data_IF_343653429024
#
_entry.id   IF_343653429024
#
_cell.length_a   1.000
_cell.length_b   1.000
_cell.length_c   1.000
_cell.angle_alpha   90.00
_cell.angle_beta   90.00
_cell.angle_gamma   90.00
#
_symmetry.space_group_name_H-M   'P 1'
#
loop_
_entity.id
_entity.type
_entity.pdbx_description
1 polymer ?
#
# COMPACT_ATOMS: atom_id res chain seq x y z
N UNK A 1 24.01 -28.78 41.55
CA UNK A 1 24.38 -29.49 40.22
C UNK A 1 22.63 -29.03 39.38
N UNK A 2 21.82 -29.72 39.65
CA UNK A 2 20.63 -29.83 39.41
C UNK A 2 19.30 -28.34 39.25
N UNK A 3 19.55 -27.32 40.45
CA UNK A 3 18.57 -26.05 40.22
C UNK A 3 19.38 -25.27 39.60
N UNK A 4 20.47 -25.17 39.11
CA UNK A 4 21.48 -24.39 38.05
C UNK A 4 20.74 -24.41 36.62
N UNK A 5 20.35 -25.62 36.66
CA UNK A 5 19.92 -26.33 35.06
C UNK A 5 18.41 -25.66 34.76
N UNK A 6 17.42 -25.71 36.30
CA UNK A 6 16.46 -25.31 35.88
C UNK A 6 15.88 -23.54 35.95
N UNK A 7 16.71 -23.04 36.35
CA UNK A 7 16.81 -21.37 36.45
C UNK A 7 17.15 -21.06 35.10
N UNK A 8 18.31 -22.11 34.10
CA UNK A 8 18.37 -21.76 32.77
C UNK A 8 17.46 -21.96 32.11
N UNK A 9 16.87 -22.81 32.57
CA UNK A 9 15.66 -23.56 31.15
C UNK A 9 14.54 -22.01 31.56
N UNK A 10 13.93 -22.05 32.65
CA UNK A 10 13.04 -20.73 32.96
C UNK A 10 13.44 -19.94 32.43
N UNK A 11 14.94 -18.94 32.67
CA UNK A 11 14.84 -17.80 31.40
C UNK A 11 14.88 -18.05 30.35
N UNK A 12 15.26 -18.79 29.61
CA UNK A 12 15.25 -19.72 28.70
C UNK A 12 13.81 -19.45 28.04
N UNK A 13 12.91 -19.89 28.75
CA UNK A 13 11.18 -20.11 28.70
C UNK A 13 10.78 -18.89 28.34
N UNK A 14 10.84 -17.73 29.49
CA UNK A 14 10.52 -16.12 29.36
C UNK A 14 11.30 -15.45 27.95
N UNK A 15 12.47 -15.88 27.62
CA UNK A 15 13.03 -15.21 26.83
C UNK A 15 12.44 -15.08 25.05
N UNK A 16 12.13 -16.30 24.92
CA UNK A 16 10.87 -17.16 24.27
C UNK A 16 9.89 -16.63 24.03
N UNK A 17 9.23 -16.73 24.96
CA UNK A 17 7.62 -15.82 25.15
C UNK A 17 8.04 -14.16 25.21
N UNK A 18 8.64 -13.74 25.65
CA UNK A 18 9.19 -12.18 25.30
C UNK A 18 9.25 -12.16 23.96
N UNK A 19 10.17 -12.87 23.23
CA UNK A 19 10.43 -12.68 22.13
C UNK A 19 9.22 -12.96 20.68
N UNK A 20 8.27 -14.07 21.26
CA UNK A 20 7.05 -14.39 20.73
C UNK A 20 6.17 -13.15 20.47
N UNK A 21 5.86 -12.12 21.95
CA UNK A 21 5.44 -10.95 21.62
C UNK A 21 6.20 -10.30 21.47
N UNK A 22 6.92 -9.79 21.03
CA UNK A 22 7.31 -9.05 20.45
C UNK A 22 7.86 -8.83 18.91
N UNK A 23 7.59 -9.94 18.60
CA UNK A 23 7.31 -9.93 16.78
C UNK A 23 6.35 -10.57 15.96
N UNK A 24 5.27 -9.79 16.87
CA UNK A 24 4.17 -9.77 16.40
C UNK A 24 3.50 -8.37 15.53
N UNK A 25 4.06 -7.59 16.19
CA UNK A 25 4.02 -5.40 16.09
C UNK A 25 4.55 -5.31 14.71
N UNK A 26 6.00 -5.86 14.23
CA UNK A 26 6.64 -5.48 13.25
C UNK A 26 6.26 -5.94 11.80
N UNK A 27 5.41 -7.07 11.88
CA UNK A 27 4.91 -7.69 10.68
C UNK A 27 3.79 -7.18 9.48
N UNK A 28 2.76 -6.23 10.19
CA UNK A 28 2.09 -5.87 9.30
C UNK A 28 2.73 -4.20 8.99
N UNK A 29 3.43 -3.66 9.71
CA UNK A 29 4.34 -2.28 9.34
C UNK A 29 5.39 -2.89 7.64
N UNK A 30 5.80 -3.84 8.06
CA UNK A 30 6.98 -4.33 6.68
C UNK A 30 6.20 -4.38 5.77
N UNK A 31 4.63 -5.75 5.53
CA UNK A 31 3.66 -5.52 5.02
C UNK A 31 3.06 -3.80 4.31
N UNK A 32 2.62 -3.00 5.03
CA UNK A 32 2.27 -2.05 4.43
C UNK A 32 3.01 -1.63 3.45
N UNK A 33 4.49 -1.01 4.07
CA UNK A 33 5.55 -0.35 3.26
C UNK A 33 5.75 -1.32 2.11
N UNK A 34 5.74 -2.42 1.76
CA UNK A 34 5.95 -3.55 0.28
C UNK A 34 4.69 -3.10 -0.48
N UNK A 35 3.35 -3.05 0.12
CA UNK A 35 2.24 -2.82 -0.70
C UNK A 35 2.55 -1.22 -1.16
N UNK A 36 2.60 -0.37 -0.57
CA UNK A 36 2.85 1.03 -0.92
C UNK A 36 3.89 1.06 -1.75
N UNK A 37 5.16 0.49 -1.48
CA UNK A 37 6.14 0.47 -2.93
C UNK A 37 5.51 -0.53 -4.02
N UNK A 38 4.85 -1.62 -3.80
CA UNK A 38 4.43 -1.66 -5.00
C UNK A 38 3.42 -1.15 -6.10
N UNK A 39 2.73 -0.34 -5.20
CA UNK A 39 1.51 0.49 -5.66
C UNK A 39 2.53 1.62 -6.51
N UNK A 40 3.31 1.80 -5.82
CA UNK A 40 4.04 3.18 -6.60
C UNK A 40 4.58 3.01 -8.13
N UNK A 41 5.20 1.41 -8.15
CA UNK A 41 5.84 1.51 -9.03
C UNK A 41 4.43 1.27 -10.35
N UNK A 42 3.48 0.37 -9.68
CA UNK A 42 2.69 0.23 -10.59
C UNK A 42 1.87 1.08 -11.25
N UNK A 43 1.55 2.66 -10.19
CA UNK A 43 1.67 3.48 -10.53
C UNK A 43 1.69 4.64 -11.43
N UNK A 44 3.24 4.70 -11.45
CA UNK A 44 4.16 5.14 -12.06
C UNK A 44 4.19 4.56 -13.69
N UNK A 45 3.83 3.47 -13.92
CA UNK A 45 4.38 2.38 -15.30
C UNK A 45 2.78 2.58 -16.06
N UNK A 46 1.34 2.46 -15.14
CA UNK A 46 0.10 3.01 -15.75
C UNK A 46 -0.37 4.04 -16.11
N UNK A 47 -0.67 4.59 -14.69
CA UNK A 47 -0.83 5.73 -14.35
C UNK A 47 -0.40 7.36 -14.44
N UNK A 48 1.07 7.25 -14.43
CA UNK A 48 1.71 8.41 -14.82
C UNK A 48 1.78 9.57 -15.94
N UNK A 49 1.61 8.84 -16.97
CA UNK A 49 1.16 9.69 -18.49
C UNK A 49 0.20 10.23 -18.18
N UNK A 50 -1.14 9.60 -17.88
CA UNK A 50 -1.99 10.46 -18.06
C UNK A 50 -2.23 11.45 -16.49
N UNK A 51 -2.32 11.05 -15.40
CA UNK A 51 -2.68 11.51 -14.03
C UNK A 51 -1.65 12.10 -13.52
N UNK A 52 -0.06 12.36 -13.93
CA UNK A 52 0.83 12.91 -14.03
C UNK A 52 1.51 12.24 -12.05
N UNK A 53 2.68 12.95 -12.09
CA UNK A 53 3.72 12.83 -10.51
C UNK A 53 2.57 12.77 -9.15
N UNK A 54 1.95 14.24 -9.38
CA UNK A 54 1.67 14.24 -8.24
C UNK A 54 -0.71 13.77 -8.13
N UNK A 55 -0.26 13.11 -9.73
CA UNK A 55 -1.79 12.58 -9.41
C UNK A 55 -2.82 13.90 -9.81
N UNK A 56 -2.14 14.97 -10.12
CA UNK A 56 -2.94 16.45 -10.55
C UNK A 56 -4.08 15.90 -11.69
N UNK A 57 -3.76 15.06 -12.59
CA UNK A 57 -4.46 15.22 -13.83
C UNK A 57 -3.78 15.77 -14.70
N UNK A 58 -2.15 16.11 -15.03
CA UNK A 58 -1.35 16.56 -15.58
C UNK A 58 -0.32 16.11 -15.78
N UNK A 59 -0.33 14.36 -16.33
CA UNK A 59 0.35 13.69 -17.22
C UNK A 59 1.00 14.51 -18.55
N UNK A 60 1.47 13.50 -19.17
CA UNK A 60 1.86 14.23 -20.77
C UNK A 60 0.69 14.15 -21.78
N UNK A 61 -0.17 13.23 -21.52
CA UNK A 61 -1.34 12.68 -22.50
C UNK A 61 -2.54 13.23 -22.25
N UNK A 62 -2.58 14.07 -20.77
CA UNK A 62 -3.57 14.73 -20.14
C UNK A 62 -4.55 16.11 -21.12
N UNK A 63 -3.59 16.98 -21.85
CA UNK A 63 -3.83 17.50 -23.14
C UNK A 63 -4.71 16.81 -24.30
N UNK A 64 -3.95 15.46 -24.52
CA UNK A 64 -4.72 14.67 -25.83
C UNK A 64 -5.88 13.80 -25.35
N UNK A 65 -6.71 14.02 -23.90
CA UNK A 65 -7.35 13.03 -23.49
C UNK A 65 -8.78 13.98 -24.25
N UNK A 66 -10.30 13.46 -24.13
CA UNK A 66 -11.25 14.38 -24.40
C UNK A 66 -12.03 14.78 -23.15
N UNK A 67 -11.26 14.20 -21.71
CA UNK A 67 -11.28 15.15 -20.85
C UNK A 67 -9.84 15.12 -20.08
N UNK A 68 -9.48 15.93 -19.38
CA UNK A 68 -8.49 16.14 -18.59
C UNK A 68 -9.07 14.97 -17.31
N UNK A 69 -8.16 14.40 -16.50
CA UNK A 69 -8.39 13.42 -15.50
C UNK A 69 -8.44 14.39 -14.32
N UNK A 70 -9.53 14.15 -13.93
CA UNK A 70 -9.26 15.02 -12.31
C UNK A 70 -8.49 14.66 -11.43
N UNK A 71 -7.55 15.69 -10.43
CA UNK A 71 -6.99 15.58 -9.23
C UNK A 71 -7.74 14.02 -8.61
N UNK A 72 -6.74 12.95 -8.17
CA UNK A 72 -7.03 11.76 -7.49
C UNK A 72 -7.35 12.55 -6.33
N UNK A 73 -7.32 13.37 -5.63
CA UNK A 73 -7.35 13.77 -4.19
C UNK A 73 -8.88 13.91 -3.89
N UNK A 74 -9.48 14.12 -5.21
CA UNK A 74 -10.89 14.99 -5.38
C UNK A 74 -11.47 13.55 -5.08
N UNK A 75 -11.13 12.58 -5.60
CA UNK A 75 -12.34 11.06 -5.24
C UNK A 75 -11.63 10.54 -4.30
N UNK A 76 -10.63 10.03 -4.03
CA UNK A 76 -10.36 9.96 -2.80
C UNK A 76 -11.18 10.67 -1.40
N UNK A 77 -11.73 11.54 -1.45
CA UNK A 77 -12.43 12.05 -0.41
C UNK A 77 -13.54 11.67 -0.27
N UNK A 78 -14.48 11.36 -2.09
CA UNK A 78 -16.08 11.29 -2.26
C UNK A 78 -15.83 9.98 -2.22
N UNK A 79 -15.31 9.58 -2.69
CA UNK A 79 -15.34 7.72 -3.19
C UNK A 79 -15.07 7.05 -1.98
N UNK A 80 -15.55 5.86 -1.87
CA UNK A 80 -15.60 4.52 -0.93
C UNK A 80 -14.10 3.99 -1.57
N UNK A 81 -13.21 3.46 -0.96
CA UNK A 81 -11.88 2.36 -1.18
C UNK A 81 -12.59 1.02 -2.78
N UNK A 82 -13.54 0.79 -1.95
CA UNK A 82 -13.58 -0.02 -2.70
C UNK A 82 -14.10 0.04 -4.57
N UNK A 83 -15.06 1.59 -4.67
CA UNK A 83 -15.48 2.21 -5.70
C UNK A 83 -14.11 2.46 -6.70
N UNK A 84 -13.89 2.82 -5.52
CA UNK A 84 -12.40 3.38 -5.99
C UNK A 84 -11.31 2.24 -6.97
N UNK A 85 -11.19 1.22 -6.19
CA UNK A 85 -10.50 -0.19 -6.86
C UNK A 85 -11.22 -0.86 -7.99
N UNK A 86 -12.41 -0.80 -8.00
CA UNK A 86 -13.69 -0.43 -9.42
C UNK A 86 -13.24 0.00 -10.20
N UNK A 87 -13.11 1.10 -9.88
CA UNK A 87 -12.57 2.51 -11.22
C UNK A 87 -11.55 2.11 -11.81
N UNK A 88 -10.46 2.00 -11.03
CA UNK A 88 -9.12 1.39 -11.47
C UNK A 88 -9.19 -0.33 -12.49
N UNK A 89 -10.22 -0.77 -11.94
CA UNK A 89 -10.03 -2.11 -12.92
C UNK A 89 -10.81 -2.34 -14.13
N UNK A 90 -11.73 -1.70 -13.92
CA UNK A 90 -12.94 -1.24 -14.95
C UNK A 90 -12.91 -0.04 -15.92
N UNK A 91 -11.98 0.90 -15.75
CA UNK A 91 -11.90 1.73 -16.31
C UNK A 91 -12.67 2.47 -15.68
N UNK A 92 -13.15 3.90 -16.56
CA UNK A 92 -14.17 4.98 -16.34
C UNK A 92 -14.40 5.58 -17.90
N UNK A 93 -15.16 5.81 -18.39
CA UNK A 93 -15.55 6.78 -19.61
C UNK A 93 -15.28 8.30 -19.58
N UNK A 94 -14.94 8.82 -20.05
CA UNK A 94 -14.45 8.85 -21.61
C UNK A 94 -13.25 8.10 -22.29
N UNK A 95 -12.54 7.93 -21.20
CA UNK A 95 -10.97 8.10 -21.27
C UNK A 95 -9.86 6.81 -20.69
N UNK A 96 -10.14 6.66 -19.80
CA UNK A 96 -9.64 5.47 -18.55
C UNK A 96 -10.00 4.32 -19.00
N UNK A 97 -8.33 3.73 -19.33
CA UNK A 97 -8.49 1.93 -19.75
C UNK A 97 -8.88 1.34 -18.44
N UNK A 98 -9.58 -0.13 -18.70
CA UNK A 98 -9.46 -0.69 -17.42
C UNK A 98 -7.64 -1.59 -16.97
#
# INVERSE_FOLDING_TARGET
>A
MYRNNLENISLRLMAVTFAFLLGACSNEEVAKISKISAGKMFYEATCLSCHGDGGLGDGPMAEMLPVRPPPLSEHLAHHPIDQLVNIIRDGAPPAMPP
#
